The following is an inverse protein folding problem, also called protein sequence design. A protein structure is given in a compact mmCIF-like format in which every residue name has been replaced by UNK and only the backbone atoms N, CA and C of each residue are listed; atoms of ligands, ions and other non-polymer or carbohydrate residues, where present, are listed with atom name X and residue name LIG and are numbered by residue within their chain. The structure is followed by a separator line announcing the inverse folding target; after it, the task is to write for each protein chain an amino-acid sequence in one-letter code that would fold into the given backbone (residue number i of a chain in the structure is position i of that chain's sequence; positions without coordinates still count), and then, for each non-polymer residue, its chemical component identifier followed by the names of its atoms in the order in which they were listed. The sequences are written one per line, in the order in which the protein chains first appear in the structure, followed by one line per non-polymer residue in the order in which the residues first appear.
data_IF_621019936277
#
_entry.id   IF_621019936277
#
_cell.length_a   1.000
_cell.length_b   1.000
_cell.length_c   1.000
_cell.angle_alpha   90.00
_cell.angle_beta   90.00
_cell.angle_gamma   90.00
#
_symmetry.space_group_name_H-M   'P 1'
#
loop_
_entity.id
_entity.type
_entity.pdbx_description
1 polymer ?
#
# COMPACT_ATOMS: atom_id res chain seq x y z
N UNK A 1 -15.25 22.27 42.71
CA UNK A 1 -13.83 21.17 43.02
C UNK A 1 -13.06 20.86 41.48
N UNK A 2 -12.01 21.71 41.33
CA UNK A 2 -11.78 21.43 40.51
C UNK A 2 -10.07 20.07 40.66
N UNK A 3 -10.29 19.11 40.02
CA UNK A 3 -8.88 18.26 40.26
C UNK A 3 -7.60 18.92 40.03
N UNK A 4 -6.65 19.38 40.73
CA UNK A 4 -5.87 19.78 39.94
C UNK A 4 -4.25 18.70 39.48
N UNK A 5 -4.92 18.48 37.87
CA UNK A 5 -4.01 17.63 37.47
C UNK A 5 -2.08 17.94 37.91
N UNK A 6 -1.52 16.99 38.46
CA UNK A 6 0.16 17.41 38.69
C UNK A 6 0.98 17.90 37.49
N UNK A 7 1.57 18.62 37.50
CA UNK A 7 2.35 19.77 36.83
C UNK A 7 3.32 19.28 35.98
N UNK A 8 3.63 17.44 36.85
CA UNK A 8 4.86 16.76 36.04
C UNK A 8 4.35 15.88 34.75
N UNK A 9 2.90 15.88 34.79
CA UNK A 9 2.61 14.93 33.71
C UNK A 9 2.67 15.87 32.50
N UNK A 10 2.51 17.13 32.29
CA UNK A 10 2.35 18.36 31.37
C UNK A 10 3.44 18.37 30.36
N UNK A 11 4.91 17.81 30.87
CA UNK A 11 6.13 17.51 29.71
C UNK A 11 5.93 16.09 28.50
N UNK A 12 5.38 14.93 29.67
CA UNK A 12 5.90 14.32 29.19
C UNK A 12 4.01 13.98 27.91
N UNK A 13 3.07 14.70 28.56
CA UNK A 13 1.98 14.95 27.79
C UNK A 13 2.00 15.95 25.90
N UNK A 14 2.74 16.62 26.51
CA UNK A 14 3.35 17.40 25.23
C UNK A 14 4.24 16.70 24.55
N UNK A 15 5.32 15.83 24.86
CA UNK A 15 6.07 15.00 23.80
C UNK A 15 5.27 14.53 23.57
N UNK A 16 4.41 13.50 23.67
CA UNK A 16 3.30 12.59 23.27
C UNK A 16 2.28 13.18 22.14
N UNK A 17 2.11 14.56 22.33
CA UNK A 17 1.11 15.21 21.42
C UNK A 17 2.60 15.44 20.21
N UNK A 18 3.34 15.78 20.31
CA UNK A 18 4.64 15.80 19.30
C UNK A 18 4.76 15.33 18.82
N UNK A 19 4.90 13.91 19.48
CA UNK A 19 4.91 12.29 18.57
C UNK A 19 4.12 12.48 17.63
N UNK A 20 2.84 12.44 17.94
CA UNK A 20 1.75 12.16 16.92
C UNK A 20 1.79 12.84 16.21
N UNK A 21 1.65 14.40 16.31
CA UNK A 21 1.71 15.22 15.26
C UNK A 21 2.87 15.02 13.84
N UNK A 22 4.12 14.47 14.87
CA UNK A 22 5.16 13.89 13.43
C UNK A 22 4.59 12.87 12.76
N UNK A 23 4.16 12.26 13.44
CA UNK A 23 3.92 10.71 12.87
C UNK A 23 1.92 11.65 11.98
N UNK A 24 0.99 11.86 12.43
CA UNK A 24 0.43 12.55 11.19
C UNK A 24 0.63 13.47 10.67
N UNK A 25 1.98 14.16 10.40
CA UNK A 25 2.80 15.35 9.80
C UNK A 25 3.35 13.93 7.88
N UNK A 26 3.64 12.95 8.71
CA UNK A 26 4.16 12.00 7.52
C UNK A 26 2.97 11.27 7.07
N UNK A 27 2.20 10.80 7.80
CA UNK A 27 1.08 10.53 6.97
C UNK A 27 0.01 10.95 5.95
N UNK A 28 0.79 12.45 6.20
CA UNK A 28 -0.62 13.16 4.79
C UNK A 28 0.31 13.01 3.37
N UNK A 29 1.25 12.48 3.48
CA UNK A 29 2.19 11.86 1.91
C UNK A 29 1.65 10.40 1.62
N UNK A 30 1.44 9.58 2.83
CA UNK A 30 1.18 8.20 2.37
C UNK A 30 -0.11 7.55 1.46
N UNK A 31 -0.60 8.79 1.63
CA UNK A 31 -2.26 8.68 0.31
C UNK A 31 -1.43 8.24 -0.65
N UNK A 32 -2.03 7.76 -1.85
CA UNK A 32 -1.65 7.29 -3.16
C UNK A 32 -3.14 8.04 -3.67
N UNK A 33 -4.11 8.27 -3.60
CA UNK A 33 -4.84 8.58 -3.85
C UNK A 33 -5.50 9.90 -3.14
N UNK A 34 -4.98 11.06 -4.00
CA UNK A 34 -5.28 12.49 -3.64
C UNK A 34 -6.79 12.81 -4.01
N UNK A 35 -7.41 11.67 -5.20
CA UNK A 35 -8.58 12.30 -5.87
C UNK A 35 -9.75 11.72 -4.90
N UNK A 36 -11.22 11.96 -4.56
CA UNK A 36 -12.27 11.90 -4.52
C UNK A 36 -13.52 11.16 -5.85
N UNK A 37 -12.58 11.81 -7.28
CA UNK A 37 -13.07 12.08 -8.24
C UNK A 37 -13.36 10.29 -9.21
N UNK A 38 -12.90 9.08 -8.58
CA UNK A 38 -12.95 7.88 -9.03
C UNK A 38 -11.86 8.01 -9.73
N UNK A 39 -11.63 6.55 -10.14
CA UNK A 39 -10.69 5.94 -11.12
C UNK A 39 -11.27 6.07 -12.41
N UNK A 40 -10.85 6.30 -13.69
CA UNK A 40 -11.33 6.31 -14.96
C UNK A 40 -10.80 4.50 -15.54
N UNK A 41 -11.25 4.35 -15.63
CA UNK A 41 -11.32 2.49 -15.55
C UNK A 41 -10.56 1.92 -16.86
N UNK A 42 -10.80 3.01 -17.79
CA UNK A 42 -9.67 2.73 -19.16
C UNK A 42 -8.25 3.07 -19.08
N UNK A 43 -7.78 4.04 -18.09
CA UNK A 43 -6.55 4.23 -17.73
C UNK A 43 -6.10 3.28 -16.77
N UNK A 44 -6.79 2.51 -15.33
CA UNK A 44 -6.64 1.72 -14.87
C UNK A 44 -6.44 0.54 -15.43
N UNK A 45 -7.15 0.02 -16.55
CA UNK A 45 -6.91 -1.60 -17.26
C UNK A 45 -5.54 -0.77 -17.90
N UNK A 46 -5.76 0.33 -19.13
CA UNK A 46 -4.35 0.51 -19.50
C UNK A 46 -2.97 0.48 -18.76
N UNK A 47 -3.03 0.72 -17.65
CA UNK A 47 -1.45 0.69 -16.71
C UNK A 47 -1.47 -1.00 -16.18
N UNK A 48 -2.86 -1.43 -16.22
CA UNK A 48 -2.45 -2.78 -15.64
C UNK A 48 -2.24 -3.29 -16.74
N UNK A 49 -2.67 -2.96 -17.88
CA UNK A 49 -1.99 -4.05 -19.37
C UNK A 49 -0.79 -4.16 -20.00
N UNK A 50 -0.66 -2.44 -19.95
CA UNK A 50 1.20 -2.17 -19.90
C UNK A 50 2.16 -2.28 -19.03
N UNK A 51 1.93 -3.07 -18.15
CA UNK A 51 2.90 -3.46 -16.95
C UNK A 51 3.92 -4.17 -17.58
N UNK A 52 5.64 -3.34 -17.97
CA UNK A 52 6.81 -4.13 -18.39
C UNK A 52 6.47 -5.68 -17.61
N UNK A 53 7.13 -6.74 -18.62
CA UNK A 53 7.63 -7.52 -17.60
C UNK A 53 9.08 -7.57 -17.71
N UNK A 54 9.45 -7.49 -16.69
CA UNK A 54 11.25 -7.49 -15.62
C UNK A 54 11.76 -6.13 -15.80
N UNK A 55 10.50 -4.81 -14.63
CA UNK A 55 10.49 -3.92 -14.54
C UNK A 55 11.86 -3.52 -13.30
N UNK A 56 12.90 -3.25 -13.79
CA UNK A 56 14.25 -2.56 -12.68
C UNK A 56 13.40 -1.58 -11.88
N UNK A 57 12.71 -1.97 -10.70
CA UNK A 57 11.90 -1.66 -9.55
C UNK A 57 12.31 -0.32 -9.20
N UNK A 58 13.77 0.27 -9.20
CA UNK A 58 14.59 1.34 -9.00
C UNK A 58 14.55 2.24 -10.13
N UNK A 59 14.28 2.20 -11.54
CA UNK A 59 13.89 2.83 -12.68
C UNK A 59 12.82 3.48 -12.26
N UNK A 60 11.50 2.98 -11.81
CA UNK A 60 10.07 3.48 -12.12
C UNK A 60 9.93 4.30 -10.57
N UNK A 61 9.60 5.92 -11.46
CA UNK A 61 9.40 7.16 -10.73
C UNK A 61 8.51 6.48 -9.44
N UNK A 62 8.52 7.30 -8.66
CA UNK A 62 7.88 6.78 -6.88
C UNK A 62 6.52 7.53 -7.24
N UNK A 63 5.99 8.55 -8.27
CA UNK A 63 4.92 8.68 -8.70
C UNK A 63 3.90 7.81 -8.91
N UNK A 64 4.73 7.23 -10.43
CA UNK A 64 3.82 5.85 -10.89
C UNK A 64 3.25 4.79 -9.88
N UNK A 65 4.37 4.81 -8.94
CA UNK A 65 4.29 3.57 -7.69
C UNK A 65 2.90 3.87 -7.03
N UNK A 66 2.87 5.13 -6.57
CA UNK A 66 1.55 5.69 -5.93
C UNK A 66 0.55 5.66 -6.70
N UNK A 67 0.81 6.00 -8.17
CA UNK A 67 -0.84 5.62 -8.88
C UNK A 67 -1.15 4.26 -8.71
N UNK A 68 -0.18 3.54 -9.21
CA UNK A 68 -0.94 2.40 -8.93
C UNK A 68 -1.15 1.42 -7.83
N UNK A 69 -0.42 1.76 -6.63
CA UNK A 69 -0.93 1.52 -5.28
C UNK A 69 -2.58 1.96 -5.12
N UNK A 70 -2.86 3.38 -5.68
CA UNK A 70 -4.02 4.25 -5.93
C UNK A 70 -5.22 3.38 -6.26
N UNK A 71 -4.87 2.35 -7.56
CA UNK A 71 -5.63 1.84 -8.38
C UNK A 71 -6.09 0.55 -7.43
N UNK A 72 -4.67 0.23 -6.88
CA UNK A 72 -5.29 -1.25 -5.71
C UNK A 72 -6.19 -0.74 -4.66
N UNK A 73 -5.87 0.43 -4.16
CA UNK A 73 -6.28 0.53 -2.94
C UNK A 73 -7.90 1.00 -3.55
N UNK A 74 -8.25 1.66 -4.36
CA UNK A 74 -9.41 1.63 -5.13
C UNK A 74 -10.58 1.09 -5.34
N UNK A 75 -9.76 -0.48 -5.70
CA UNK A 75 -10.67 -1.59 -6.35
C UNK A 75 -10.20 -2.38 -4.40
N UNK A 76 -10.04 -1.94 -3.57
CA UNK A 76 -10.26 -3.14 -2.25
C UNK A 76 -8.97 -3.98 -2.09
N UNK A 77 -8.01 -3.86 -3.44
CA UNK A 77 -7.16 -4.94 -3.05
C UNK A 77 -5.93 -4.66 -1.94
N UNK A 78 -5.68 -3.38 -1.41
CA UNK A 78 -4.41 -3.01 -0.73
C UNK A 78 -5.72 -2.42 -0.16
N UNK A 79 -5.19 -2.36 1.38
CA UNK A 79 -5.79 -1.12 2.79
C UNK A 79 -4.45 0.06 2.31
N UNK A 80 -5.11 1.07 3.38
CA UNK A 80 -3.99 2.40 3.56
C UNK A 80 -3.03 1.72 4.47
N UNK A 81 -3.24 0.78 5.14
CA UNK A 81 -1.80 -0.27 6.29
C UNK A 81 -1.40 -0.86 5.20
N UNK A 82 -1.76 -1.42 3.75
CA UNK A 82 -0.88 -2.25 2.96
C UNK A 82 -0.94 -3.45 3.05
N UNK A 83 -2.33 -3.97 3.91
CA UNK A 83 -3.44 -5.25 4.15
C UNK A 83 -3.72 -5.11 2.76
N UNK A 84 -3.14 -6.74 2.09
CA UNK A 84 -3.72 -7.32 0.80
C UNK A 84 -4.68 -8.39 1.24
N UNK A 85 -5.82 -7.57 0.40
CA UNK A 85 -7.26 -8.73 0.29
C UNK A 85 -8.00 -9.11 -0.90
N UNK A 86 -7.30 -10.46 -1.11
CA UNK A 86 -7.81 -10.97 -2.23
C UNK A 86 -8.88 -12.30 -2.64
N UNK A 87 -9.75 -12.21 -1.03
CA UNK A 87 -10.61 -13.37 -0.41
C UNK A 87 -11.91 -12.89 -1.61
N UNK A 88 -12.10 -11.81 -2.01
CA UNK A 88 -13.60 -11.67 -2.80
C UNK A 88 -13.08 -11.94 -4.18
N UNK A 89 -11.68 -11.92 -4.87
CA UNK A 89 -11.04 -12.63 -5.85
C UNK A 89 -11.22 -13.96 -6.06
N UNK A 90 -10.57 -14.67 -4.76
CA UNK A 90 -10.93 -16.22 -4.85
C UNK A 90 -12.09 -16.65 -4.42
N UNK A 91 -13.23 -16.51 -3.94
CA UNK A 91 -14.90 -16.14 -3.61
C UNK A 91 -15.48 -16.48 -5.25
N UNK A 92 -14.54 -15.69 -6.14
CA UNK A 92 -15.16 -15.24 -7.65
C UNK A 92 -14.72 -15.97 -8.79
N UNK A 93 -13.55 -17.01 -8.28
CA UNK A 93 -12.88 -17.73 -9.24
C UNK A 93 -12.29 -17.46 -9.88
N UNK A 94 -12.03 -15.88 -10.06
CA UNK A 94 -11.31 -14.91 -11.25
C UNK A 94 -10.16 -15.09 -11.23
N UNK A 95 -9.55 -15.44 -9.80
CA UNK A 95 -8.24 -15.70 -9.20
C UNK A 95 -7.60 -17.46 -8.70
N UNK A 96 -7.23 -18.81 -8.59
CA UNK A 96 -6.96 -19.51 -8.30
C UNK A 96 -6.17 -19.46 -6.70
N UNK A 97 -6.77 -19.38 -5.23
CA UNK A 97 -6.23 -19.05 -4.15
C UNK A 97 -5.12 -20.08 -4.21
N UNK A 98 -5.13 -21.28 -4.43
CA UNK A 98 -3.84 -22.07 -4.82
C UNK A 98 -2.97 -21.97 -5.13
N UNK A 99 -2.90 -21.10 -6.30
CA UNK A 99 -1.76 -20.61 -7.71
C UNK A 99 -1.12 -19.40 -6.63
N UNK A 100 -1.75 -18.21 -6.37
CA UNK A 100 -1.66 -17.18 -5.93
C UNK A 100 -1.46 -16.51 -4.73
N UNK A 101 -2.37 -17.55 -3.41
CA UNK A 101 -1.60 -16.98 -1.98
C UNK A 101 -0.09 -17.66 -1.42
N UNK A 102 0.27 -18.81 -2.23
CA UNK A 102 1.66 -19.10 -1.69
C UNK A 102 2.38 -17.58 -2.37
N UNK A 103 2.46 -17.29 -3.45
CA UNK A 103 3.29 -16.52 -4.32
C UNK A 103 3.40 -15.24 -3.52
N UNK A 104 1.76 -14.52 -3.58
CA UNK A 104 1.95 -13.59 -2.64
C UNK A 104 2.70 -13.51 -1.63
N UNK A 105 1.87 -13.94 -0.79
CA UNK A 105 2.91 -13.60 1.04
C UNK A 105 4.60 -14.23 0.59
N UNK A 106 5.15 -14.81 -0.31
CA UNK A 106 6.88 -14.34 -0.56
C UNK A 106 7.19 -13.34 -0.92
N UNK A 107 6.73 -12.70 -1.87
CA UNK A 107 7.02 -11.70 -1.91
C UNK A 107 6.28 -10.51 -1.56
N UNK A 108 5.63 -10.59 -0.12
CA UNK A 108 5.51 -9.76 0.90
C UNK A 108 6.63 -10.00 2.05
N UNK A 109 6.59 -11.10 2.19
CA UNK A 109 8.09 -11.54 3.05
C UNK A 109 9.52 -10.43 2.37
N UNK A 110 9.76 -10.85 0.88
CA UNK A 110 11.00 -10.41 -0.04
C UNK A 110 10.89 -8.79 0.63
N UNK A 111 9.95 -8.06 0.30
CA UNK A 111 9.97 -6.81 0.52
C UNK A 111 9.00 -5.86 2.18
N UNK A 112 9.40 -7.01 3.04
CA UNK A 112 9.19 -6.60 4.13
C UNK A 112 9.76 -5.32 4.65
N UNK A 113 10.79 -4.79 4.41
CA UNK A 113 11.71 -3.78 4.91
C UNK A 113 11.66 -2.80 3.98
N UNK A 114 11.44 -2.96 2.81
CA UNK A 114 10.60 -1.12 2.14
C UNK A 114 9.74 -0.68 3.11
N UNK A 115 10.12 0.80 3.42
CA UNK A 115 9.60 1.30 4.58
C UNK A 115 8.54 2.20 3.27
N UNK A 116 8.56 2.77 2.07
CA UNK A 116 8.02 3.68 1.46
C UNK A 116 6.73 3.09 0.90
N UNK A 117 5.50 3.14 1.51
CA UNK A 117 4.18 2.73 1.20
C UNK A 117 3.67 2.26 -0.48
N UNK A 118 4.24 3.61 -1.56
CA UNK A 118 4.07 3.23 -2.67
C UNK A 118 5.02 2.18 -3.30
N UNK A 119 6.26 2.09 -2.57
CA UNK A 119 6.86 0.99 -3.34
C UNK A 119 7.42 -0.31 -2.47
N UNK A 120 6.66 -0.33 -1.45
CA UNK A 120 6.17 -1.85 -1.19
C UNK A 120 5.52 -2.19 -1.56
N UNK A 121 4.08 -1.69 -1.94
CA UNK A 121 2.92 -2.00 -2.45
C UNK A 121 3.42 -2.52 -3.92
N UNK A 122 3.92 -1.96 -4.82
CA UNK A 122 4.07 -2.24 -6.37
C UNK A 122 5.54 -3.10 -6.33
N UNK A 123 6.24 -3.08 -5.49
CA UNK A 123 7.18 -4.27 -5.96
C UNK A 123 6.31 -5.65 -5.17
N UNK A 124 5.77 -5.60 -4.37
CA UNK A 124 5.14 -6.93 -3.92
C UNK A 124 4.04 -7.27 -5.29
N UNK A 125 3.31 -6.48 -5.82
CA UNK A 125 2.70 -6.99 -6.98
C UNK A 125 3.10 -6.92 -8.26
N UNK A 126 4.77 -6.46 -8.27
CA UNK A 126 5.30 -6.82 -9.65
C UNK A 126 5.82 -8.08 -9.36
N UNK A 127 6.07 -8.43 -8.10
CA UNK A 127 6.68 -9.59 -7.99
C UNK A 127 6.10 -11.13 -8.32
N UNK A 128 4.47 -10.49 -7.41
CA UNK A 128 3.52 -11.47 -7.97
C UNK A 128 3.51 -11.64 -9.26
N UNK A 129 3.30 -10.73 -10.35
CA UNK A 129 3.39 -11.17 -11.83
C UNK A 129 4.28 -11.66 -12.12
N UNK A 130 5.65 -11.71 -11.43
CA UNK A 130 6.79 -12.01 -12.53
C UNK A 130 7.02 -13.85 -12.02
N UNK A 131 6.28 -13.85 -10.39
CA UNK A 131 5.92 -15.70 -10.06
C UNK A 131 4.71 -15.60 -11.27
N UNK A 132 3.96 -15.28 -11.46
CA UNK A 132 2.83 -15.89 -12.67
C UNK A 132 3.51 -16.40 -14.02
N UNK A 133 4.15 -15.05 -14.57
CA UNK A 133 4.23 -15.23 -16.02
C UNK A 133 5.99 -15.83 -15.63
N UNK A 134 6.48 -16.40 -15.14
CA UNK A 134 7.65 -17.52 -14.51
C UNK A 134 7.25 -19.13 -14.75
N UNK A 135 5.82 -19.04 -14.93
CA UNK A 135 5.13 -20.28 -14.74
C UNK A 135 4.24 -20.43 -16.06
#
# INVERSE_FOLDING_TARGET
MPRKMSLRFLPHLACIIFILEIQFRISESNDPCPHNEGIDENIAEGILSDWPANVNLTSVKRSHKCYVTCILQYYNIVSSSGEIFLDKYYDTGVIDEFAVAPKINRCRYEFRMETDYCSRIFAIFNCLRQELLAN
#
